data_IF_396071441665
#
_entry.id   IF_396071441665
#
_cell.length_a   1.000
_cell.length_b   1.000
_cell.length_c   1.000
_cell.angle_alpha   90.00
_cell.angle_beta   90.00
_cell.angle_gamma   90.00
#
_symmetry.space_group_name_H-M   'P 1'
#
loop_
_entity.id
_entity.type
_entity.pdbx_description
1 polymer ?
#
# COMPACT_ATOMS: atom_id res chain seq x y z
N UNK A 1 12.83 2.87 23.34
CA UNK A 1 13.84 1.47 22.94
C UNK A 1 12.27 1.29 22.07
N UNK A 2 12.81 0.30 20.53
CA UNK A 2 11.89 -0.02 19.89
C UNK A 2 11.44 -1.30 20.37
N UNK A 3 10.39 -1.94 20.17
CA UNK A 3 9.66 -3.29 20.39
C UNK A 3 9.22 -3.97 19.59
N UNK A 4 9.64 -4.95 19.20
CA UNK A 4 9.27 -5.95 18.40
C UNK A 4 8.95 -7.22 19.09
N UNK A 5 7.90 -7.24 18.04
CA UNK A 5 6.95 -8.22 18.33
C UNK A 5 6.68 -9.00 16.76
N UNK A 6 6.28 -10.55 16.95
CA UNK A 6 5.93 -11.36 15.66
C UNK A 6 5.23 -12.64 15.86
N UNK A 7 4.42 -12.57 14.71
CA UNK A 7 3.28 -13.61 15.02
C UNK A 7 3.81 -14.33 13.69
N UNK A 8 3.76 -16.07 13.19
CA UNK A 8 3.89 -16.96 11.85
C UNK A 8 2.54 -17.55 11.34
N UNK A 9 2.86 -16.79 10.01
CA UNK A 9 1.58 -17.25 8.89
C UNK A 9 2.21 -18.39 8.43
N UNK A 10 1.14 -19.64 8.91
CA UNK A 10 1.89 -21.06 8.19
C UNK A 10 1.56 -21.24 6.78
N UNK A 11 0.29 -20.90 6.44
CA UNK A 11 0.19 -21.04 4.76
C UNK A 11 -0.05 -19.64 3.90
N UNK A 12 0.76 -19.66 2.71
CA UNK A 12 0.13 -18.60 2.37
C UNK A 12 -1.34 -17.82 2.03
N UNK A 13 -2.01 -17.46 2.49
CA UNK A 13 -3.66 -16.96 2.66
C UNK A 13 -3.47 -15.51 2.22
N UNK A 14 -2.70 -14.57 1.90
CA UNK A 14 -2.54 -13.61 1.92
C UNK A 14 -2.08 -12.51 2.79
N UNK A 15 -2.27 -11.16 1.84
CA UNK A 15 -1.68 -10.46 2.92
C UNK A 15 -2.61 -9.70 4.09
N UNK A 16 -4.23 -9.61 3.80
CA UNK A 16 -5.04 -9.92 4.69
C UNK A 16 -5.06 -10.66 5.87
N UNK A 17 -4.90 -11.85 5.70
CA UNK A 17 -4.53 -13.12 6.66
C UNK A 17 -3.54 -12.46 7.67
N UNK A 18 -2.57 -12.33 7.26
CA UNK A 18 -1.20 -11.94 7.88
C UNK A 18 -1.37 -10.81 8.94
N UNK A 19 -1.97 -9.53 8.05
CA UNK A 19 -2.24 -8.57 8.63
C UNK A 19 -3.25 -8.96 10.37
N UNK A 20 -4.16 -9.86 10.04
CA UNK A 20 -5.16 -10.39 11.29
C UNK A 20 -4.26 -10.68 12.19
N UNK A 21 -3.48 -11.46 12.33
CA UNK A 21 -2.08 -11.54 13.35
C UNK A 21 -1.86 -10.78 14.28
N UNK A 22 -1.94 -9.68 13.89
CA UNK A 22 -1.79 -8.47 14.36
C UNK A 22 -2.60 -7.31 15.24
N UNK A 23 -3.90 -7.82 15.22
CA UNK A 23 -5.12 -6.85 15.75
C UNK A 23 -5.08 -6.73 16.98
N UNK A 24 -4.94 -7.94 17.71
CA UNK A 24 -4.48 -7.50 19.12
C UNK A 24 -3.40 -6.63 19.56
N UNK A 25 -2.82 -6.60 18.83
CA UNK A 25 -1.18 -5.51 18.93
C UNK A 25 -1.59 -3.80 18.70
N UNK A 26 -2.55 -4.04 17.82
CA UNK A 26 -2.97 -2.75 17.43
C UNK A 26 -3.89 -1.47 18.87
N UNK A 27 -4.46 -2.64 19.82
CA UNK A 27 -5.12 -2.06 20.96
C UNK A 27 -6.19 -0.90 20.21
N UNK A 28 -6.63 -1.56 18.71
CA UNK A 28 -7.73 -0.79 17.91
C UNK A 28 -7.88 0.64 17.49
N UNK A 29 -6.03 0.92 18.12
CA UNK A 29 -5.52 2.10 17.08
C UNK A 29 -5.45 1.97 15.98
N UNK A 30 -5.22 3.39 15.00
CA UNK A 30 -4.34 3.45 13.98
C UNK A 30 -3.52 2.73 13.49
N UNK A 31 -2.74 1.90 12.97
CA UNK A 31 -1.79 1.43 12.60
C UNK A 31 -1.42 1.74 10.88
N UNK A 32 0.53 1.16 11.12
CA UNK A 32 0.72 1.31 9.37
C UNK A 32 0.71 -0.31 9.21
N UNK A 33 0.52 -0.58 7.65
CA UNK A 33 1.08 -2.02 7.25
C UNK A 33 1.74 -1.40 5.95
N UNK A 34 3.16 -2.08 5.91
CA UNK A 34 4.22 -2.39 5.27
C UNK A 34 4.96 -3.42 4.51
N UNK A 35 4.74 -3.32 3.53
CA UNK A 35 5.56 -4.63 2.97
C UNK A 35 7.15 -4.98 3.08
N UNK A 36 7.68 -5.95 3.59
CA UNK A 36 8.67 -6.00 3.67
C UNK A 36 9.55 -5.91 2.52
N UNK A 37 9.20 -6.54 1.41
CA UNK A 37 9.97 -6.75 -0.09
C UNK A 37 9.75 -5.16 -0.95
N UNK A 38 9.25 -4.08 -0.52
CA UNK A 38 8.59 -2.97 -0.97
C UNK A 38 9.65 -1.72 -0.34
N UNK A 39 10.75 -0.67 -0.81
CA UNK A 39 11.53 -0.22 -0.04
C UNK A 39 10.78 1.32 -1.12
N UNK A 40 10.97 2.33 -0.23
CA UNK A 40 10.13 3.93 -1.24
C UNK A 40 11.41 4.76 -0.67
N UNK A 41 12.48 4.89 -1.85
CA UNK A 41 13.38 6.45 -1.98
C UNK A 41 13.03 7.20 -2.31
N UNK A 42 13.24 8.19 -1.42
CA UNK A 42 13.35 9.73 -1.61
C UNK A 42 14.04 10.35 -1.01
N UNK A 43 14.51 12.08 -1.39
CA UNK A 43 14.87 12.56 -0.87
C UNK A 43 14.30 13.86 -0.44
N UNK A 44 13.07 13.94 -0.08
CA UNK A 44 12.31 14.86 0.35
C UNK A 44 12.57 15.06 2.00
N UNK A 45 12.46 16.08 2.59
CA UNK A 45 12.46 16.18 3.93
C UNK A 45 11.67 15.78 4.17
N UNK A 46 10.11 15.68 3.66
CA UNK A 46 8.59 14.75 4.66
C UNK A 46 8.61 13.61 3.41
N UNK A 47 8.95 12.45 4.17
CA UNK A 47 9.10 11.10 3.53
C UNK A 47 7.17 10.79 3.04
N UNK A 48 6.77 10.13 2.14
CA UNK A 48 5.64 10.08 1.12
C UNK A 48 4.79 9.65 2.40
N UNK A 49 5.29 8.81 3.56
CA UNK A 49 4.02 7.86 4.18
C UNK A 49 3.59 8.98 5.42
N UNK A 50 4.28 10.03 6.10
CA UNK A 50 3.96 11.13 6.96
C UNK A 50 2.93 11.97 5.64
N UNK A 51 3.43 12.26 4.87
CA UNK A 51 2.68 13.16 3.66
C UNK A 51 1.42 12.74 4.02
N UNK A 52 1.55 11.42 3.56
CA UNK A 52 -0.33 10.12 3.39
C UNK A 52 -0.78 10.68 4.36
N UNK A 53 -0.29 10.53 5.83
CA UNK A 53 -0.96 10.22 6.74
C UNK A 53 -1.59 11.73 6.99
N UNK A 54 -0.58 13.25 7.29
CA UNK A 54 -1.15 14.00 7.42
C UNK A 54 -2.31 15.06 6.52
N UNK A 55 -1.88 14.22 5.43
CA UNK A 55 -3.20 15.18 4.44
C UNK A 55 -4.38 14.03 4.64
N UNK A 56 -4.45 13.17 4.76
CA UNK A 56 -5.70 12.21 5.14
C UNK A 56 -6.02 12.55 6.49
N UNK A 57 -5.28 12.94 7.69
CA UNK A 57 -5.93 13.50 9.10
C UNK A 57 -6.44 14.17 8.58
N UNK A 58 -5.80 15.51 7.89
CA UNK A 58 -6.26 16.80 7.50
C UNK A 58 -7.89 17.30 6.79
N UNK A 59 -8.41 15.76 6.18
CA UNK A 59 -9.35 15.39 5.49
C UNK A 59 -10.86 14.92 6.27
N UNK A 60 -9.87 14.53 7.33
CA UNK A 60 -10.89 13.48 8.78
C UNK A 60 -10.83 12.07 8.20
N UNK A 61 -9.67 11.57 6.90
CA UNK A 61 -10.01 10.29 6.50
C UNK A 61 -8.41 9.37 7.26
N UNK A 62 -9.42 8.72 7.80
CA UNK A 62 -8.60 7.34 8.38
C UNK A 62 -7.96 6.43 8.26
N UNK A 63 -8.16 5.83 7.46
CA UNK A 63 -8.20 4.46 6.19
C UNK A 63 -7.04 5.17 4.93
N UNK A 64 -6.12 5.03 4.92
CA UNK A 64 -5.01 5.59 3.66
C UNK A 64 -4.34 4.57 3.00
N UNK A 65 -4.16 4.85 1.38
CA UNK A 65 -3.10 3.68 1.04
C UNK A 65 -2.06 4.79 0.13
N UNK A 66 -0.72 4.88 -0.21
CA UNK A 66 0.05 5.19 -0.78
C UNK A 66 -0.06 4.35 -1.97
N UNK A 67 0.00 5.82 -3.33
CA UNK A 67 -0.34 4.96 -4.70
C UNK A 67 0.86 5.34 -5.65
N UNK A 68 1.00 4.48 -6.76
CA UNK A 68 1.64 5.38 -7.74
C UNK A 68 1.05 5.27 -9.48
N UNK A 69 1.70 5.93 -9.75
CA UNK A 69 1.13 5.66 -11.50
C UNK A 69 2.19 4.52 -12.30
N UNK A 70 1.52 3.16 -12.40
CA UNK A 70 2.10 2.45 -13.21
C UNK A 70 1.66 2.26 -15.02
N UNK A 71 3.06 1.46 -15.41
CA UNK A 71 2.48 1.42 -17.31
C UNK A 71 1.36 0.06 -17.02
N UNK A 72 0.46 -0.07 -18.12
CA UNK A 72 -0.47 -0.53 -18.51
C UNK A 72 -0.27 -2.23 -17.97
N UNK A 73 0.70 -2.63 -18.54
CA UNK A 73 1.56 -4.07 -18.61
C UNK A 73 1.34 -4.26 -16.69
N UNK A 74 1.44 -3.68 -15.93
CA UNK A 74 1.72 -3.46 -14.38
C UNK A 74 0.60 -3.78 -13.71
N UNK A 75 -0.59 -3.75 -14.38
CA UNK A 75 -2.05 -2.86 -13.97
C UNK A 75 -2.45 -4.53 -13.08
N UNK A 76 -2.30 -5.55 -13.60
CA UNK A 76 -2.93 -7.00 -12.86
C UNK A 76 -1.60 -7.54 -12.20
N UNK A 77 -0.76 -6.73 -11.49
CA UNK A 77 0.16 -6.98 -10.57
C UNK A 77 -0.30 -6.71 -9.41
N UNK A 78 -1.30 -5.57 -9.04
CA UNK A 78 -1.07 -4.89 -8.22
C UNK A 78 -2.88 -4.26 -7.55
N UNK A 79 -3.25 -4.06 -6.56
CA UNK A 79 -4.50 -3.10 -5.98
C UNK A 79 -4.67 -1.77 -6.79
N UNK A 80 -5.55 -1.87 -7.65
CA UNK A 80 -5.83 -0.82 -8.75
C UNK A 80 -6.75 -0.14 -7.89
N UNK A 81 -6.27 1.68 -7.96
CA UNK A 81 -7.71 2.15 -7.30
C UNK A 81 -8.11 3.26 -8.19
N UNK A 82 -9.36 3.91 -7.76
CA UNK A 82 -10.02 4.55 -8.44
C UNK A 82 -10.39 6.39 -7.69
N UNK A 83 -9.81 7.19 -8.24
CA UNK A 83 -10.55 8.30 -7.25
C UNK A 83 -11.55 8.60 -7.19
N UNK A 84 -11.95 9.82 -6.72
CA UNK A 84 -13.57 10.22 -6.96
C UNK A 84 -13.16 11.23 -8.37
N UNK A 85 -12.17 11.89 -7.97
CA UNK A 85 -11.49 13.17 -9.19
C UNK A 85 -10.10 12.36 -9.76
N UNK A 86 -9.95 12.27 -10.95
CA UNK A 86 -8.85 11.19 -11.64
C UNK A 86 -7.58 12.44 -11.20
N UNK A 87 -8.31 13.65 -11.63
CA UNK A 87 -6.61 14.81 -11.34
C UNK A 87 -6.23 15.00 -10.51
N UNK A 88 -6.49 14.77 -9.05
CA UNK A 88 -6.07 14.95 -8.48
C UNK A 88 -4.87 14.31 -7.61
N UNK A 89 -4.49 12.69 -8.30
CA UNK A 89 -4.12 12.23 -8.01
C UNK A 89 -2.58 12.27 -8.89
N UNK A 90 -2.98 12.99 -10.32
CA UNK A 90 -1.75 12.75 -11.28
C UNK A 90 -0.97 14.65 -11.32
N UNK A 91 -2.05 15.38 -10.41
CA UNK A 91 -1.46 16.93 -9.75
C UNK A 91 -0.24 16.79 -8.36
N UNK A 92 -0.90 15.10 -7.86
CA UNK A 92 0.24 15.27 -7.25
C UNK A 92 -0.56 15.91 -5.59
N UNK A 93 -1.50 15.34 -5.58
CA UNK A 93 -2.42 15.70 -4.22
C UNK A 93 -3.13 14.22 -4.07
N UNK A 94 -3.16 14.22 -2.72
CA UNK A 94 -4.33 13.11 -1.87
C UNK A 94 -5.77 13.41 -2.09
N UNK A 95 -6.23 11.58 -2.74
CA UNK A 95 -7.68 11.70 -3.76
C UNK A 95 -8.35 11.11 -2.37
N UNK A 96 -9.86 11.29 -2.69
CA UNK A 96 -10.82 10.30 -1.67
C UNK A 96 -10.92 8.87 -2.60
N UNK A 97 -11.02 8.15 -2.50
CA UNK A 97 -11.42 6.60 -3.52
C UNK A 97 -12.84 6.24 -3.70
N UNK A 98 -13.05 6.39 -4.41
CA UNK A 98 -14.56 5.82 -5.27
C UNK A 98 -14.48 3.94 -5.33
N UNK A 99 -13.35 3.04 -5.89
CA UNK A 99 -13.36 2.18 -5.62
C UNK A 99 -11.18 0.89 -6.24
N UNK A 100 -11.90 0.38 -5.68
CA UNK A 100 -10.52 -0.29 -5.21
C UNK A 100 -10.52 -1.85 -5.28
N UNK A 101 -9.57 -2.21 -6.85
CA UNK A 101 -9.41 -3.69 -7.21
C UNK A 101 -8.26 -4.58 -6.97
N UNK A 102 -8.14 -5.51 -6.69
CA UNK A 102 -7.02 -6.05 -6.76
C UNK A 102 -6.58 -7.21 -7.28
N UNK A 103 -5.30 -7.27 -8.23
CA UNK A 103 -4.99 -7.48 -9.31
C UNK A 103 -6.08 -7.60 -10.60
N UNK A 104 -6.63 -6.20 -10.85
CA UNK A 104 -7.78 -6.62 -11.99
C UNK A 104 -7.15 -7.28 -14.14
N UNK A 105 -8.06 -7.67 -14.05
CA UNK A 105 -7.84 -7.70 -15.64
C UNK A 105 -7.46 -6.83 -16.49
N UNK A 106 -6.34 -6.44 -17.14
CA UNK A 106 -5.78 -4.61 -17.74
C UNK A 106 -6.62 -4.44 -18.12
N UNK A 107 -7.90 -4.68 -18.81
CA UNK A 107 -9.21 -4.28 -19.58
C UNK A 107 -10.39 -3.69 -18.42
N UNK A 108 -10.14 -4.35 -16.84
CA UNK A 108 -11.12 -3.86 -15.99
C UNK A 108 -10.61 -3.11 -15.13
N UNK A 109 -9.10 -2.53 -15.31
CA UNK A 109 -7.85 -1.67 -14.24
C UNK A 109 -9.50 -0.32 -14.26
N UNK A 110 -9.35 0.22 -12.91
CA UNK A 110 -10.08 1.41 -13.07
C UNK A 110 -9.35 2.68 -13.13
N UNK A 111 -8.16 2.62 -13.27
CA UNK A 111 -7.13 3.55 -13.52
C UNK A 111 -6.12 3.16 -13.74
N UNK A 112 -4.47 4.11 -13.73
CA UNK A 112 -3.43 3.62 -13.70
C UNK A 112 -2.57 3.95 -12.31
N UNK A 113 -3.62 4.07 -11.09
CA UNK A 113 -2.56 4.14 -10.20
C UNK A 113 -2.87 2.58 -9.27
N UNK A 114 -1.72 2.57 -8.93
CA UNK A 114 -1.30 0.85 -8.10
C UNK A 114 -0.59 1.38 -6.73
N UNK A 115 -1.49 0.68 -5.51
CA UNK A 115 -1.11 0.93 -3.87
C UNK A 115 0.48 0.24 -4.34
N UNK A 116 1.50 1.32 -3.67
CA UNK A 116 2.70 1.25 -3.34
C UNK A 116 2.87 0.74 -1.86
N UNK A 117 2.19 -0.37 -1.69
CA UNK A 117 2.75 -1.13 -0.62
C UNK A 117 2.50 -0.62 0.65
N UNK A 118 2.42 0.35 1.20
CA UNK A 118 1.87 0.79 2.09
C UNK A 118 0.68 1.54 2.78
N UNK A 119 -0.07 1.26 3.73
CA UNK A 119 -1.80 1.41 4.27
C UNK A 119 -1.55 1.70 5.83
N UNK A 120 -2.13 3.21 5.58
CA UNK A 120 -2.37 3.39 7.12
C UNK A 120 -3.98 2.54 7.14
N UNK A 121 -4.61 1.88 8.17
CA UNK A 121 -5.69 1.33 8.41
C UNK A 121 -5.87 1.55 10.05
N UNK A 122 -7.49 1.42 9.77
CA UNK A 122 -8.08 1.55 11.39
C UNK A 122 -8.27 0.42 11.84
N UNK A 123 -8.80 -0.50 13.08
CA UNK A 123 -9.12 -1.38 13.57
C UNK A 123 -10.29 -1.99 12.59
N UNK A 124 -11.63 -1.16 11.81
CA UNK A 124 -12.30 -1.39 11.08
C UNK A 124 -11.88 -2.91 9.96
N UNK A 125 -10.57 -2.64 9.51
CA UNK A 125 -10.01 -3.95 8.60
C UNK A 125 -9.89 -4.86 8.93
N UNK A 126 -10.24 -5.43 10.12
CA UNK A 126 -9.89 -6.66 11.28
C UNK A 126 -11.54 -7.38 10.73
N UNK A 127 -12.69 -6.40 10.85
CA UNK A 127 -14.01 -7.17 10.46
C UNK A 127 -14.41 -7.35 8.89
N UNK A 128 -13.63 -6.03 8.22
CA UNK A 128 -13.95 -5.67 6.89
C UNK A 128 -13.00 -7.60 6.52
N UNK A 129 -11.97 -7.90 7.06
CA UNK A 129 -10.93 -9.01 6.42
C UNK A 129 -11.85 -10.13 7.39
N UNK A 130 -12.74 -10.14 7.77
CA UNK A 130 -13.44 -11.56 8.32
C UNK A 130 -14.86 -11.79 7.73
N UNK A 131 -14.94 -10.89 6.92
CA UNK A 131 -15.90 -11.24 5.59
C UNK A 131 -15.52 -10.62 4.51
N UNK A 132 -14.60 -11.05 4.06
CA UNK A 132 -14.11 -10.27 2.68
C UNK A 132 -13.50 -11.77 2.25
N UNK A 133 -13.91 -12.11 0.64
CA UNK A 133 -13.72 -13.38 0.10
C UNK A 133 -12.51 -13.61 -0.14
N UNK A 134 -12.04 -14.64 -0.46
CA UNK A 134 -11.21 -15.08 -0.66
C UNK A 134 -10.60 -15.07 -2.32
N UNK A 135 -9.43 -14.18 -3.34
CA UNK A 135 -9.39 -14.77 -4.47
C UNK A 135 -9.21 -15.69 -4.99
N UNK A 136 -9.14 -15.91 -6.35
CA UNK A 136 -8.72 -16.92 -7.20
C UNK A 136 -7.48 -18.01 -6.80
N UNK A 137 -6.84 -17.67 -6.12
CA UNK A 137 -5.54 -18.11 -5.24
C UNK A 137 -5.91 -18.97 -3.97
N UNK A 138 -6.97 -18.45 -3.60
CA UNK A 138 -7.48 -18.61 -1.76
C UNK A 138 -6.77 -17.57 -0.61
N UNK A 139 -6.51 -16.72 -1.37
CA UNK A 139 -5.91 -15.58 -0.27
C UNK A 139 -6.78 -14.61 -0.06
N UNK A 140 -6.92 -13.92 1.00
CA UNK A 140 -7.37 -12.85 1.73
C UNK A 140 -6.50 -11.95 1.36
N UNK A 141 -6.82 -10.90 0.92
CA UNK A 141 -6.19 -9.54 0.52
C UNK A 141 -6.41 -8.50 1.28
N UNK A 142 -5.67 -7.31 1.29
CA UNK A 142 -6.21 -5.46 1.51
C UNK A 142 -7.12 -4.88 1.26
N UNK A 143 -6.51 -5.07 0.00
CA UNK A 143 -7.31 -3.91 -1.14
C UNK A 143 -9.26 -4.37 -1.10
N UNK A 144 -9.40 -6.13 -1.24
CA UNK A 144 -10.59 -6.32 -0.99
C UNK A 144 -11.27 -6.27 -0.03
N UNK A 145 -10.31 -6.54 0.89
CA UNK A 145 -11.21 -5.51 2.41
C UNK A 145 -11.54 -4.34 2.42
N UNK A 146 -10.65 -3.53 1.96
CA UNK A 146 -10.70 -2.37 1.65
C UNK A 146 -11.86 -1.42 0.97
N UNK A 147 -11.86 -2.20 -0.40
CA UNK A 147 -13.19 -2.12 -1.13
C UNK A 147 -14.33 -2.82 0.02
N UNK A 148 -14.97 -3.61 0.86
CA UNK A 148 -15.55 -3.53 1.74
C UNK A 148 -15.96 -2.41 2.34
N UNK A 149 -14.89 -1.43 2.61
CA UNK A 149 -15.28 -0.49 3.68
C UNK A 149 -15.76 0.64 2.91
N UNK A 150 -15.40 1.10 1.42
CA UNK A 150 -15.47 1.96 0.56
C UNK A 150 -17.64 1.35 0.18
N UNK A 151 -17.52 0.52 0.02
CA UNK A 151 -19.18 0.33 0.39
C UNK A 151 -19.87 0.54 1.09
N UNK A 152 -19.05 0.32 2.04
CA UNK A 152 -19.59 0.59 3.63
C UNK A 152 -19.68 2.36 3.93
N UNK A 153 -19.28 2.79 2.59
CA UNK A 153 -19.43 4.33 2.89
C UNK A 153 -17.90 4.98 4.07
N UNK A 154 -17.27 4.03 4.05
CA UNK A 154 -15.90 4.65 4.68
C UNK A 154 -15.00 4.79 3.96
N UNK A 155 -14.22 6.31 4.09
CA UNK A 155 -13.50 6.91 3.16
C UNK A 155 -12.13 6.26 3.61
N UNK A 156 -11.83 6.10 1.88
CA UNK A 156 -10.41 5.95 1.84
C UNK A 156 -9.68 6.62 1.15
N UNK A 157 -8.27 7.19 1.63
CA UNK A 157 -7.87 7.79 0.87
C UNK A 157 -6.48 7.47 0.12
N UNK A 158 -5.89 7.96 -1.10
CA UNK A 158 -5.30 7.81 -1.91
C UNK A 158 -3.73 8.71 -1.77
N UNK A 159 -2.33 8.88 -1.48
CA UNK A 159 -1.82 9.75 -1.92
C UNK A 159 -0.61 9.40 -2.60
N UNK A 160 -0.57 10.27 -3.71
CA UNK A 160 0.50 9.66 -4.99
C UNK A 160 1.58 10.00 -4.73
N UNK A 161 2.80 8.98 -4.94
CA UNK A 161 4.41 9.00 -4.83
C UNK A 161 4.68 10.46 -5.73
N UNK A 162 5.90 11.27 -5.30
CA UNK A 162 5.72 12.54 -5.99
C UNK A 162 6.85 12.27 -6.93
N UNK A 163 6.93 13.01 -8.38
CA UNK A 163 8.58 13.19 -8.94
C UNK A 163 9.85 13.25 -7.80
N UNK A 164 10.45 12.29 -7.82
CA UNK A 164 11.78 11.91 -6.95
C UNK A 164 11.75 10.84 -5.93
N UNK A 165 10.31 10.62 -5.86
CA UNK A 165 9.53 9.52 -5.01
C UNK A 165 9.66 7.59 -5.68
N UNK A 166 10.72 7.07 -5.39
CA UNK A 166 10.73 5.81 -6.45
C UNK A 166 10.48 4.65 -5.35
N UNK A 167 9.30 3.80 -5.89
CA UNK A 167 9.01 2.21 -4.83
C UNK A 167 9.76 1.28 -5.78
N UNK A 168 10.37 0.64 -5.15
CA UNK A 168 11.58 -0.14 -5.73
C UNK A 168 11.19 -1.61 -4.84
N UNK A 169 10.49 -2.94 -6.04
CA UNK A 169 10.48 -3.94 -5.55
C UNK A 169 11.25 -4.96 -5.32
N UNK A 170 11.87 -5.26 -4.14
CA UNK A 170 12.66 -6.21 -4.27
C UNK A 170 12.06 -7.71 -3.81
N UNK A 171 10.91 -7.71 -3.90
CA UNK A 171 10.24 -9.62 -4.22
C UNK A 171 10.36 -10.08 -5.54
N UNK A 172 10.97 -9.53 -6.75
CA UNK A 172 11.28 -10.16 -7.75
C UNK A 172 13.00 -10.46 -8.04
N UNK A 173 13.06 -11.07 -8.65
CA UNK A 173 14.78 -11.85 -8.33
C UNK A 173 15.67 -10.69 -9.09
N UNK A 174 15.03 -9.50 -10.26
CA UNK A 174 15.69 -8.70 -11.11
C UNK A 174 15.82 -7.68 -10.34
N UNK A 175 14.88 -6.97 -9.45
CA UNK A 175 14.05 -5.71 -8.56
C UNK A 175 15.62 -6.26 -7.30
N UNK A 176 15.54 -7.22 -6.82
CA UNK A 176 16.79 -7.56 -5.86
C UNK A 176 17.92 -7.44 -6.05
N UNK A 177 18.66 -8.01 -7.49
CA UNK A 177 19.59 -7.81 -7.81
C UNK A 177 20.40 -6.64 -7.75
N UNK A 178 19.45 -5.42 -8.76
CA UNK A 178 19.48 -3.92 -9.03
C UNK A 178 20.00 -3.49 -8.11
N UNK A 179 18.43 -3.58 -6.78
CA UNK A 179 18.70 -2.80 -5.63
C UNK A 179 20.10 -3.26 -4.87
N UNK A 180 20.55 -4.38 -4.94
CA UNK A 180 21.89 -5.09 -4.29
C UNK A 180 22.77 -4.27 -4.81
N UNK A 181 23.07 -4.38 -5.90
CA UNK A 181 24.11 -3.72 -6.69
C UNK A 181 24.01 -1.79 -6.80
N UNK A 182 23.49 -1.24 -7.01
CA UNK A 182 22.63 0.07 -5.88
C UNK A 182 24.01 -0.05 -4.78
N UNK A 183 23.14 -0.50 -3.88
CA UNK A 183 23.55 -0.39 -2.42
C UNK A 183 25.27 -0.68 -2.50
N UNK A 184 25.75 -1.44 -2.51
CA UNK A 184 27.59 -1.90 -3.29
C UNK A 184 27.97 -1.02 -3.87
N UNK A 185 27.31 0.41 -5.22
CA UNK A 185 27.89 0.75 -5.58
C UNK A 185 27.80 2.60 -4.50
N UNK A 186 26.96 2.48 -3.82
CA UNK A 186 26.41 3.52 -2.95
C UNK A 186 27.99 3.15 -1.50
N UNK A 187 28.08 2.40 -0.69
CA UNK A 187 28.97 2.19 0.12
C UNK A 187 30.26 2.50 -0.40
N UNK A 188 30.74 2.02 -1.65
CA UNK A 188 31.99 2.34 -1.95
C UNK A 188 31.80 3.45 -1.92
N UNK A 189 31.00 4.41 -2.76
CA UNK A 189 31.17 6.07 -2.71
C UNK A 189 31.30 6.71 -1.88
N UNK A 190 30.74 6.25 -0.37
CA UNK A 190 30.86 6.86 1.15
C UNK A 190 31.94 6.15 1.89
N UNK A 191 32.60 5.73 0.96
CA UNK A 191 33.73 5.12 1.65
C UNK A 191 35.43 6.19 1.60
N UNK A 192 35.03 6.58 0.08
CA UNK A 192 36.16 7.83 -0.71
C UNK A 192 36.32 9.27 0.36
#
# INVERSE_FOLDING_TARGET
SLKLSYAIQLEANGSGDAVRYAETWTQGETFLVAFGDCLIETESETPPVLRMIDECQGMGIENAVLVEKVATEKLSLYGIVAPEVETDLEEGRTAILRDIIEKPKIEEAPSHFAIAARFLLTSQIFDALRVSKKDVRGEQNIPDALRLLLNDQIAVGATPLLKGEVRKDIGSLEGYYTEFARAVEREKNERV
#
